data_IF_435490605636
#
_entry.id   IF_435490605636
#
_cell.length_a   1.000
_cell.length_b   1.000
_cell.length_c   1.000
_cell.angle_alpha   90.00
_cell.angle_beta   90.00
_cell.angle_gamma   90.00
#
_symmetry.space_group_name_H-M   'P 1'
#
loop_
_entity.id
_entity.type
_entity.pdbx_description
1 polymer ?
#
# COMPACT_ATOMS: atom_id res chain seq x y z
N UNK A 1 1.34 14.20 -10.61
CA UNK A 1 1.66 13.65 -8.93
C UNK A 1 0.39 12.84 -8.68
N UNK A 2 -0.97 12.21 -9.56
CA UNK A 2 -1.27 10.75 -9.68
C UNK A 2 0.39 9.66 -9.58
N UNK A 3 0.76 9.94 -10.06
CA UNK A 3 2.23 8.56 -9.80
C UNK A 3 2.46 8.60 -8.59
N UNK A 4 2.83 9.66 -7.66
CA UNK A 4 2.93 9.78 -6.31
C UNK A 4 1.76 9.10 -5.41
N UNK A 5 0.43 10.05 -5.84
CA UNK A 5 -0.74 9.27 -5.12
C UNK A 5 -1.12 7.72 -5.19
N UNK A 6 -0.24 7.25 -6.60
CA UNK A 6 -1.00 5.79 -7.08
C UNK A 6 0.41 4.64 -6.33
N UNK A 7 1.62 5.76 -6.16
CA UNK A 7 3.12 4.47 -5.45
C UNK A 7 2.09 4.65 -3.78
N UNK A 8 1.86 5.30 -3.30
CA UNK A 8 1.19 5.66 -1.73
C UNK A 8 -0.07 4.62 -1.82
N UNK A 9 -0.82 4.46 -2.20
CA UNK A 9 -1.60 3.73 -2.74
C UNK A 9 -1.40 1.82 -2.98
N UNK A 10 -0.08 1.76 -3.29
CA UNK A 10 -0.15 0.44 -3.74
C UNK A 10 1.08 -0.10 -2.64
N UNK A 11 2.04 1.12 -1.65
CA UNK A 11 2.32 0.84 -0.51
C UNK A 11 1.86 0.53 0.49
N UNK A 12 0.65 1.64 1.04
CA UNK A 12 0.32 1.06 1.52
C UNK A 12 -0.65 -0.59 1.54
N UNK A 13 -1.46 -0.80 0.64
CA UNK A 13 -1.30 -1.77 0.50
C UNK A 13 -0.84 -2.94 0.91
N UNK A 14 0.12 -3.10 0.25
CA UNK A 14 1.68 -4.06 0.62
C UNK A 14 2.19 -4.46 1.66
N UNK A 15 2.59 -2.95 2.01
CA UNK A 15 2.91 -2.82 3.99
C UNK A 15 2.04 -3.12 4.77
N UNK A 16 1.04 -2.79 4.37
CA UNK A 16 -0.27 -3.03 5.15
C UNK A 16 -1.65 -3.75 5.10
N UNK A 17 -2.15 -3.88 3.95
CA UNK A 17 -3.37 -5.22 4.22
C UNK A 17 -2.47 -6.64 3.98
N UNK A 18 -1.50 -6.36 3.36
CA UNK A 18 -0.79 -8.00 3.41
C UNK A 18 -0.39 -8.35 4.35
N UNK A 19 0.08 -7.75 5.66
CA UNK A 19 0.40 -8.19 6.89
C UNK A 19 -0.73 -8.05 7.96
N UNK A 20 -1.62 -7.75 7.80
CA UNK A 20 -3.17 -7.33 8.88
C UNK A 20 -2.44 -6.08 9.54
N UNK A 21 -2.38 -5.06 8.80
CA UNK A 21 -1.96 -4.23 9.56
C UNK A 21 -2.61 -2.95 8.50
N UNK A 22 -3.75 -2.85 9.03
CA UNK A 22 -4.61 -1.90 8.31
C UNK A 22 -3.75 -0.24 7.72
N UNK A 23 -4.19 0.38 6.87
CA UNK A 23 -3.13 1.45 6.51
C UNK A 23 -4.38 2.99 7.71
N UNK A 24 -3.71 3.76 8.11
CA UNK A 24 -4.57 4.71 9.15
C UNK A 24 -5.72 5.12 8.25
N UNK A 25 -5.60 5.53 6.65
CA UNK A 25 -5.79 6.29 5.96
C UNK A 25 -7.12 5.02 5.13
N UNK A 26 -8.70 4.96 4.94
CA UNK A 26 -9.14 4.17 4.54
C UNK A 26 -9.03 4.43 2.87
N UNK A 27 -8.11 2.98 2.43
CA UNK A 27 -8.41 2.71 1.23
C UNK A 27 -9.69 2.51 -0.03
N UNK A 28 -10.13 2.60 -0.97
CA UNK A 28 -10.90 1.62 -1.39
C UNK A 28 -10.83 0.32 -1.37
N UNK A 29 -10.98 -0.72 -1.32
CA UNK A 29 -11.36 -2.22 -1.73
C UNK A 29 -10.40 -2.60 -2.95
N UNK A 30 -9.41 -3.24 -2.86
CA UNK A 30 -8.77 -3.76 -4.47
C UNK A 30 -9.49 -4.15 -4.84
N UNK A 31 -10.82 -4.89 -4.86
CA UNK A 31 -11.96 -5.75 -5.72
C UNK A 31 -12.26 -4.17 -6.87
N UNK A 32 -12.88 -2.97 -5.72
CA UNK A 32 -13.41 -1.26 -6.27
C UNK A 32 -12.16 -0.71 -7.32
N UNK A 33 -10.46 -0.99 -6.98
CA UNK A 33 -9.80 -0.15 -7.50
C UNK A 33 -10.10 -0.29 -9.36
N UNK A 34 -10.22 0.79 -9.87
CA UNK A 34 -10.67 1.32 -10.94
C UNK A 34 -9.84 2.00 -11.74
N UNK A 35 -8.57 2.84 -11.21
CA UNK A 35 -7.23 3.32 -11.52
C UNK A 35 -7.50 5.12 -11.14
N UNK A 36 -8.12 5.17 -10.21
CA UNK A 36 -8.38 6.75 -9.88
C UNK A 36 -7.53 6.86 -9.34
N UNK A 37 -6.06 6.52 -8.54
CA UNK A 37 -5.68 6.93 -7.68
C UNK A 37 -3.93 7.52 -8.80
N UNK A 38 -4.24 6.61 -10.19
CA UNK A 38 -3.33 6.98 -11.48
C UNK A 38 -3.07 8.72 -11.75
N UNK A 39 -4.12 9.61 -11.40
CA UNK A 39 -4.62 10.61 -11.69
C UNK A 39 -5.04 11.70 -10.01
N UNK A 40 -4.68 12.83 -9.87
CA UNK A 40 -5.29 13.83 -9.47
C UNK A 40 -6.34 14.77 -9.82
N UNK A 41 -7.85 14.37 -9.20
CA UNK A 41 -8.76 15.13 -9.23
C UNK A 41 -8.61 16.94 -9.14
N UNK A 42 -9.38 17.51 -9.65
CA UNK A 42 -9.42 18.96 -9.25
C UNK A 42 -9.58 19.17 -7.80
N UNK A 43 -10.30 18.47 -7.08
CA UNK A 43 -10.92 18.64 -5.93
C UNK A 43 -9.51 18.24 -5.03
N UNK A 44 -8.75 17.70 -5.66
CA UNK A 44 -6.72 17.07 -4.54
C UNK A 44 -6.37 18.14 -4.79
N UNK A 45 -5.46 18.25 -3.85
CA UNK A 45 -4.22 19.24 -3.54
C UNK A 45 -3.25 18.49 -4.02
N UNK A 46 -1.93 19.36 -4.19
CA UNK A 46 -0.75 19.01 -4.10
C UNK A 46 -0.35 17.93 -2.42
N UNK A 47 -0.66 19.09 -1.85
CA UNK A 47 -0.25 18.91 -0.42
C UNK A 47 -0.97 17.80 0.55
N UNK A 48 -2.10 17.67 0.10
CA UNK A 48 -3.12 16.40 0.61
C UNK A 48 -2.36 14.77 -0.11
N UNK A 49 -1.97 15.48 -1.27
CA UNK A 49 -1.39 13.82 -1.90
C UNK A 49 0.01 13.70 -1.42
N UNK A 50 1.10 14.71 -1.34
CA UNK A 50 2.18 14.57 -0.64
C UNK A 50 2.26 14.44 1.15
N UNK A 51 1.54 14.56 1.59
CA UNK A 51 0.69 14.28 3.01
C UNK A 51 0.38 12.70 3.23
N UNK A 52 -0.54 12.02 2.19
CA UNK A 52 -0.83 10.84 1.91
C UNK A 52 0.33 9.90 2.04
N UNK A 53 1.07 10.33 1.25
CA UNK A 53 3.06 10.12 0.68
C UNK A 53 3.28 9.15 2.25
N UNK A 54 3.19 10.33 2.58
CA UNK A 54 4.21 10.70 3.95
C UNK A 54 3.66 9.89 5.23
N UNK A 55 2.57 9.73 5.14
CA UNK A 55 1.61 8.81 5.98
C UNK A 55 1.69 7.14 5.66
N UNK A 56 1.75 7.29 4.88
CA UNK A 56 1.96 5.66 4.32
C UNK A 56 3.17 5.27 4.04
N UNK A 57 4.41 6.15 3.61
CA UNK A 57 5.89 5.97 3.94
C UNK A 57 6.44 5.40 5.46
N UNK A 58 5.22 6.20 6.33
CA UNK A 58 5.70 6.14 8.04
C UNK A 58 4.78 4.87 8.41
N UNK A 59 3.99 4.35 7.60
CA UNK A 59 3.30 3.10 7.80
C UNK A 59 3.94 1.50 7.34
N UNK A 60 4.60 2.18 6.55
CA UNK A 60 5.58 0.67 5.49
C UNK A 60 6.72 0.55 6.42
N UNK A 61 7.45 1.69 7.06
CA UNK A 61 8.89 1.91 7.57
C UNK A 61 8.53 1.14 9.22
N UNK A 62 7.08 1.49 9.69
CA UNK A 62 6.28 0.83 10.90
C UNK A 62 6.45 -1.25 10.80
N UNK A 63 5.80 -1.75 9.43
CA UNK A 63 6.01 -2.68 9.07
C UNK A 63 6.90 -3.10 9.19
N UNK A 64 8.11 -2.79 8.54
CA UNK A 64 9.43 -3.20 7.99
C UNK A 64 10.42 -3.59 9.00
N UNK A 65 10.08 -1.95 10.15
CA UNK A 65 10.87 -2.49 11.58
C UNK A 65 10.37 -3.16 12.40
N UNK A 66 8.79 -3.61 12.27
CA UNK A 66 8.02 -4.27 13.83
C UNK A 66 8.09 -5.71 12.99
N UNK A 67 8.42 -6.62 11.75
CA UNK A 67 8.22 -7.97 11.18
C UNK A 67 9.63 -7.81 11.06
N UNK A 68 9.73 -10.02 11.61
CA UNK A 68 10.73 -10.18 10.86
C UNK A 68 10.37 -10.70 9.26
N UNK A 69 11.68 -10.66 8.59
CA UNK A 69 11.84 -11.14 7.08
C UNK A 69 10.82 -12.33 6.12
N UNK A 70 11.08 -13.10 7.21
CA UNK A 70 9.80 -14.26 7.05
C UNK A 70 9.03 -14.36 7.57
N UNK A 71 8.26 -13.03 8.21
CA UNK A 71 6.70 -12.65 8.58
C UNK A 71 5.96 -13.21 7.18
N UNK A 72 4.71 -13.75 7.20
CA UNK A 72 4.22 -14.48 6.08
C UNK A 72 3.30 -12.92 6.06
N UNK A 73 2.80 -13.15 4.78
CA UNK A 73 2.28 -12.22 4.35
C UNK A 73 1.30 -13.06 3.31
N UNK A 74 -0.12 -12.14 2.84
CA UNK A 74 -1.21 -12.85 1.90
C UNK A 74 -1.60 -11.77 0.94
N UNK A 75 -1.23 -11.91 -0.10
CA UNK A 75 -1.09 -10.58 -1.73
C UNK A 75 -2.62 -11.51 -2.35
N UNK A 76 -3.91 -10.49 -1.53
CA UNK A 76 -5.40 -11.16 -2.43
C UNK A 76 -5.52 -10.81 -4.08
N UNK A 77 -4.87 -9.77 -4.39
CA UNK A 77 -4.41 -9.67 -6.04
C UNK A 77 -3.50 -10.67 -6.66
N UNK A 78 -2.53 -10.89 -6.30
CA UNK A 78 -1.97 -12.64 -6.85
C UNK A 78 -2.82 -13.70 -7.10
N UNK A 79 -2.00 -14.02 -7.97
CA UNK A 79 -2.94 -15.55 -8.51
C UNK A 79 -2.43 -16.72 -7.60
N UNK A 80 -3.43 -17.57 -7.39
CA UNK A 80 -2.22 -18.55 -6.77
C UNK A 80 -1.92 -19.58 -7.84
N UNK A 81 -1.11 -20.73 -7.05
CA UNK A 81 -0.54 -20.66 -5.55
C UNK A 81 0.24 -19.73 -4.68
N UNK A 82 0.43 -18.45 -5.54
CA UNK A 82 1.75 -17.76 -5.29
C UNK A 82 0.86 -16.55 -4.45
N UNK A 83 -0.23 -16.34 -3.82
CA UNK A 83 -0.56 -15.10 -2.82
C UNK A 83 -0.31 -15.36 -1.84
N UNK A 84 0.42 -16.50 -1.16
CA UNK A 84 1.20 -16.81 -0.08
C UNK A 84 2.57 -16.15 -0.22
N UNK A 85 3.10 -15.40 0.66
CA UNK A 85 4.43 -14.58 0.57
C UNK A 85 4.85 -14.74 1.91
N UNK A 86 6.42 -13.75 2.00
CA UNK A 86 6.99 -13.00 2.72
C UNK A 86 7.14 -11.48 3.06
N UNK A 87 7.60 -10.68 3.94
CA UNK A 87 8.16 -9.34 4.06
C UNK A 87 8.88 -9.80 2.70
N UNK A 88 10.28 -10.35 2.95
CA UNK A 88 11.61 -10.49 2.13
C UNK A 88 10.77 -10.61 0.95
N UNK A 89 10.05 -11.32 0.15
CA UNK A 89 9.73 -11.33 -1.06
C UNK A 89 8.61 -10.05 -1.50
N UNK A 90 8.18 -9.19 -0.72
CA UNK A 90 7.38 -7.82 -0.81
C UNK A 90 8.51 -6.90 -1.33
N UNK A 91 9.35 -6.69 -0.11
CA UNK A 91 10.64 -5.59 -0.45
C UNK A 91 11.58 -5.70 -1.49
N UNK A 92 11.80 -6.51 -2.58
CA UNK A 92 12.27 -6.87 -3.54
C UNK A 92 11.86 -7.24 -4.97
#
# INVERSE_FOLDING_TARGET
IGLVKHVATVEARYFGEVFDRPCPEPLPRWQDANGSDLWATEDETRDQIIGFYRRTWEHSDATINELPLDAPGHVPWWPEPYADTNLFAIMV
#
